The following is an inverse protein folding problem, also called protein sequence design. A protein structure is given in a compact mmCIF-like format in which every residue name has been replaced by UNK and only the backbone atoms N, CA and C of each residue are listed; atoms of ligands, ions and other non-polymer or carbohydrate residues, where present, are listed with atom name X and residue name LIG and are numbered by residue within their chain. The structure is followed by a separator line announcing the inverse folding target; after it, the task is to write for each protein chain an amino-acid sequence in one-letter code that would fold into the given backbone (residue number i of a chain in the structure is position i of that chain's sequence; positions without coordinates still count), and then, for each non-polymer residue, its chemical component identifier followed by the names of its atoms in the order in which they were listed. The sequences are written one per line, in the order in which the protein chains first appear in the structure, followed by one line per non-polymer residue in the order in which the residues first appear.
data_IF_347010845493
#
_entry.id   IF_347010845493
#
_cell.length_a   1.000
_cell.length_b   1.000
_cell.length_c   1.000
_cell.angle_alpha   90.00
_cell.angle_beta   90.00
_cell.angle_gamma   90.00
#
_symmetry.space_group_name_H-M   'P 1'
#
loop_
_entity.id
_entity.type
_entity.pdbx_description
1 polymer ?
#
# COMPACT_ATOMS: atom_id res chain seq x y z
N UNK A 1 -0.61 17.94 14.83
CA UNK A 1 -1.66 16.98 14.41
C UNK A 1 -1.86 17.16 12.50
N UNK A 2 -1.95 18.64 11.98
CA UNK A 2 -1.44 19.21 10.70
C UNK A 2 -0.30 17.74 10.06
N UNK A 3 0.90 18.12 10.81
CA UNK A 3 2.04 17.43 10.42
C UNK A 3 2.27 15.90 10.53
N UNK A 4 1.24 15.42 11.02
CA UNK A 4 1.14 13.55 11.29
C UNK A 4 -0.22 13.06 10.10
N UNK A 5 -0.86 14.10 9.81
CA UNK A 5 -1.86 14.31 8.79
C UNK A 5 -1.04 14.05 7.47
N UNK A 6 -0.15 15.07 7.06
CA UNK A 6 0.43 15.39 5.97
C UNK A 6 1.21 13.89 5.82
N UNK A 7 2.20 13.90 6.79
CA UNK A 7 3.35 12.52 7.04
C UNK A 7 2.60 11.37 6.20
N UNK A 8 1.09 11.05 7.16
CA UNK A 8 0.02 9.82 6.49
C UNK A 8 -0.10 9.49 5.46
N UNK A 9 -0.59 11.10 4.97
CA UNK A 9 -1.31 10.97 3.36
C UNK A 9 -0.08 10.87 2.26
N UNK A 10 1.12 11.03 2.73
CA UNK A 10 2.42 11.35 1.38
C UNK A 10 2.57 10.07 1.58
N UNK A 11 2.92 9.18 2.52
CA UNK A 11 3.65 7.85 3.13
C UNK A 11 2.65 6.95 2.06
N UNK A 12 1.14 6.93 2.07
CA UNK A 12 0.15 6.09 1.56
C UNK A 12 0.23 6.69 -0.09
N UNK A 13 0.56 7.88 -0.62
CA UNK A 13 1.05 8.55 -1.64
C UNK A 13 2.14 7.94 -2.83
N UNK A 14 3.06 7.79 -1.93
CA UNK A 14 4.41 6.97 -2.49
C UNK A 14 4.03 5.46 -2.53
N UNK A 15 3.27 5.00 -1.72
CA UNK A 15 2.64 3.59 -2.34
C UNK A 15 2.07 3.23 -3.29
N UNK A 16 1.24 4.36 -3.49
CA UNK A 16 0.60 4.34 -4.96
C UNK A 16 1.46 5.00 -5.98
N UNK A 17 2.33 5.62 -5.73
CA UNK A 17 3.13 5.96 -6.89
C UNK A 17 3.99 4.82 -7.40
N UNK A 18 4.49 3.54 -5.93
CA UNK A 18 5.04 2.90 -6.65
C UNK A 18 4.30 1.53 -6.73
N UNK A 19 3.03 1.21 -7.09
CA UNK A 19 2.26 0.83 -7.41
C UNK A 19 2.52 0.67 -9.05
N UNK A 20 1.54 1.88 -9.30
CA UNK A 20 1.66 2.25 -10.44
C UNK A 20 3.25 2.09 -11.66
N UNK A 21 3.90 2.95 -11.01
CA UNK A 21 5.42 3.33 -12.05
C UNK A 21 6.31 1.66 -11.80
N UNK A 22 6.18 1.10 -11.13
CA UNK A 22 7.07 -0.37 -10.66
C UNK A 22 6.29 -1.26 -11.12
N UNK A 23 4.45 -1.18 -10.96
CA UNK A 23 3.57 -2.59 -11.53
C UNK A 23 3.96 -3.71 -10.76
N UNK A 24 4.82 -3.99 -9.08
CA UNK A 24 5.06 -4.88 -9.26
C UNK A 24 4.42 -6.61 -8.86
N UNK A 25 4.79 -7.24 -9.37
CA UNK A 25 4.70 -8.72 -8.93
C UNK A 25 4.12 -9.29 -7.94
N UNK A 26 3.03 -9.72 -7.62
CA UNK A 26 2.65 -10.60 -6.47
C UNK A 26 2.96 -11.90 -6.26
N UNK A 27 3.34 -12.19 -5.05
CA UNK A 27 3.80 -13.66 -4.57
C UNK A 27 2.57 -14.65 -4.94
N UNK A 28 2.38 -15.76 -6.06
CA UNK A 28 1.41 -16.27 -6.49
C UNK A 28 0.48 -16.90 -5.23
N UNK A 29 1.39 -17.59 -4.14
CA UNK A 29 1.06 -18.30 -3.07
C UNK A 29 -0.03 -17.15 -2.15
N UNK A 30 0.89 -16.15 -1.39
CA UNK A 30 0.39 -15.73 -0.41
C UNK A 30 -0.38 -13.94 -1.24
N UNK A 31 -0.49 -13.86 -3.00
CA UNK A 31 -0.78 -12.43 -3.21
C UNK A 31 -0.78 -11.40 -2.34
N UNK A 32 0.99 -10.83 -1.80
CA UNK A 32 1.04 -10.19 -1.38
C UNK A 32 3.01 -9.37 -2.29
N UNK A 33 3.58 -8.20 -1.82
CA UNK A 33 4.46 -7.49 -2.77
C UNK A 33 5.04 -9.06 -2.61
N UNK A 34 6.55 -9.12 -3.65
CA UNK A 34 7.48 -9.81 -3.73
C UNK A 34 8.45 -9.20 -2.73
N UNK A 35 9.65 -10.46 -2.10
CA UNK A 35 10.60 -10.23 -0.88
C UNK A 35 11.61 -8.58 -1.54
N UNK A 36 11.75 -8.47 -2.72
CA UNK A 36 12.47 -7.66 -3.75
C UNK A 36 11.39 -6.24 -3.74
N UNK A 37 10.31 -6.17 -4.05
CA UNK A 37 10.03 -4.86 -4.00
C UNK A 37 9.24 -4.71 -2.77
N UNK A 38 9.24 -4.89 -1.79
CA UNK A 38 8.25 -5.15 -0.48
C UNK A 38 10.02 -4.07 0.02
N UNK A 39 11.05 -4.52 -0.26
CA UNK A 39 12.14 -4.06 0.53
C UNK A 39 12.15 -2.79 0.15
N UNK A 40 12.45 -2.71 -1.55
CA UNK A 40 12.74 -1.34 -1.96
C UNK A 40 11.46 -0.61 -1.96
N UNK A 41 10.09 -1.13 -1.70
CA UNK A 41 9.30 0.53 -0.92
C UNK A 41 9.61 0.75 0.22
N UNK A 42 10.08 -0.34 1.09
CA UNK A 42 10.15 0.03 2.83
C UNK A 42 11.30 1.33 2.79
N UNK A 43 12.20 1.42 1.47
CA UNK A 43 13.42 2.05 1.71
C UNK A 43 13.23 3.30 1.21
N UNK A 44 11.85 3.57 0.95
CA UNK A 44 11.15 5.03 0.54
C UNK A 44 10.32 5.42 1.42
N UNK A 45 9.80 4.75 2.22
CA UNK A 45 8.85 5.30 3.47
C UNK A 45 9.31 5.64 4.76
N UNK A 46 8.67 6.50 5.32
CA UNK A 46 8.93 6.92 6.48
C UNK A 46 8.70 5.63 7.42
N UNK A 47 8.96 5.83 9.02
CA UNK A 47 8.98 4.43 9.89
C UNK A 47 9.70 3.22 8.98
N UNK A 48 10.09 3.42 7.87
CA UNK A 48 11.14 1.92 7.82
C UNK A 48 11.18 1.37 8.49
N UNK A 49 11.50 -0.24 8.17
CA UNK A 49 12.08 -1.30 9.15
C UNK A 49 13.95 -0.98 8.63
N UNK A 50 14.78 -0.77 9.50
CA UNK A 50 16.01 -1.11 9.21
C UNK A 50 16.42 -2.28 9.32
N UNK A 51 17.06 -2.79 7.60
CA UNK A 51 16.79 -4.05 7.38
C UNK A 51 18.37 -4.08 6.49
N UNK A 52 19.45 -4.89 6.80
CA UNK A 52 20.69 -5.16 5.34
C UNK A 52 19.76 -5.42 3.68
N UNK A 53 18.96 -5.81 3.63
CA UNK A 53 18.24 -6.12 2.33
C UNK A 53 17.27 -6.74 2.42
N UNK A 54 16.96 -7.58 0.92
CA UNK A 54 15.35 -7.73 0.44
C UNK A 54 15.15 -9.30 1.28
N UNK A 55 15.81 -9.30 2.69
CA UNK A 55 15.23 -10.92 3.19
C UNK A 55 14.20 -11.55 3.39
N UNK A 56 13.64 -10.31 3.78
CA UNK A 56 12.09 -10.37 4.59
C UNK A 56 10.92 -10.33 3.52
N UNK A 57 9.45 -11.07 4.08
CA UNK A 57 8.16 -10.87 3.45
C UNK A 57 7.36 -10.16 3.72
N UNK A 58 6.48 -9.55 2.81
CA UNK A 58 5.83 -7.70 3.53
C UNK A 58 5.31 -7.70 4.60
N UNK A 59 4.69 -8.96 5.11
CA UNK A 59 4.69 -8.94 6.60
C UNK A 59 5.29 -8.59 7.71
N UNK A 60 6.46 -8.53 7.33
CA UNK A 60 7.84 -7.94 8.16
C UNK A 60 8.16 -6.98 7.96
N UNK A 61 7.58 -5.95 7.43
CA UNK A 61 7.24 -4.65 7.14
C UNK A 61 6.80 -4.09 7.26
N UNK A 62 6.09 -3.24 8.80
CA UNK A 62 4.65 -2.84 9.09
C UNK A 62 4.64 -1.58 8.40
N UNK A 63 4.87 -0.84 8.34
CA UNK A 63 4.36 0.30 7.27
C UNK A 63 4.02 -0.44 5.86
N UNK A 64 4.79 -0.86 5.13
CA UNK A 64 4.39 -1.83 3.98
C UNK A 64 3.30 -2.73 3.87
N UNK A 65 3.19 -3.23 4.99
CA UNK A 65 2.20 -4.11 5.21
C UNK A 65 0.82 -3.70 5.57
N UNK A 66 1.13 -2.54 6.58
CA UNK A 66 -0.37 -1.61 6.65
C UNK A 66 -0.53 -0.68 5.54
N UNK A 67 -0.06 -0.04 4.72
CA UNK A 67 -0.07 0.34 3.33
C UNK A 67 -1.46 -0.33 2.45
N UNK A 68 -0.44 -1.54 2.16
CA UNK A 68 -0.94 -2.35 1.74
C UNK A 68 -2.43 -3.00 1.16
N UNK A 69 -2.65 -3.10 3.11
CA UNK A 69 -3.59 -3.38 3.66
C UNK A 69 -5.20 -2.51 3.58
N UNK A 70 -5.00 -1.60 3.68
CA UNK A 70 -5.35 -0.20 3.72
C UNK A 70 -5.61 -0.05 2.35
N UNK A 71 -4.98 -0.71 1.23
CA UNK A 71 -5.40 0.08 -0.53
C UNK A 71 -6.33 -0.77 -0.79
N UNK A 72 -6.22 -2.40 -0.28
CA UNK A 72 -7.07 -3.64 -0.36
C UNK A 72 -8.09 -3.16 0.57
N UNK A 73 -8.18 -2.84 1.74
CA UNK A 73 -9.63 -3.02 2.36
C UNK A 73 -10.39 -1.81 2.18
N UNK A 74 -9.78 -0.66 1.72
CA UNK A 74 -10.93 0.56 1.03
C UNK A 74 -10.74 0.23 -0.13
N UNK A 75 -10.78 -1.18 -0.78
CA UNK A 75 -11.01 -1.79 -2.18
C UNK A 75 -10.22 -0.32 -3.34
N UNK A 76 -9.30 0.36 -3.25
CA UNK A 76 -8.72 1.00 -4.05
C UNK A 76 -7.65 0.11 -5.20
N UNK A 77 -7.38 -0.72 -4.61
CA UNK A 77 -6.56 -2.19 -5.42
C UNK A 77 -7.63 -3.02 -5.27
N UNK A 78 -7.62 -4.26 -6.19
CA UNK A 78 -7.70 -5.59 -6.32
C UNK A 78 -6.69 -6.42 -6.61
N UNK A 79 -6.81 -7.30 -6.29
CA UNK A 79 -5.76 -9.02 -6.79
C UNK A 79 -6.53 -8.82 -7.91
N UNK A 80 -5.89 -9.16 -9.17
CA UNK A 80 -6.28 -9.52 -10.42
C UNK A 80 -4.97 -10.22 -11.05
N UNK A 81 -5.06 -11.07 -12.57
CA UNK A 81 -4.30 -11.44 -13.48
C UNK A 81 -3.81 -10.53 -14.47
N UNK A 82 -2.31 -9.94 -14.44
CA UNK A 82 -1.86 -9.05 -15.85
C UNK A 82 -2.35 -10.18 -16.71
N UNK A 83 -2.42 -9.61 -17.99
CA UNK A 83 -2.45 -10.14 -19.66
C UNK A 83 -1.60 -11.00 -19.83
N UNK A 84 -0.14 -11.36 -19.08
CA UNK A 84 0.81 -12.34 -18.89
C UNK A 84 0.08 -13.27 -18.13
N UNK A 85 -0.69 -13.01 -17.17
CA UNK A 85 -1.20 -14.25 -16.65
C UNK A 85 -0.79 -14.24 -14.44
N UNK A 86 0.46 -13.12 -14.28
CA UNK A 86 1.21 -12.64 -13.31
C UNK A 86 -0.12 -12.07 -12.48
N UNK A 87 0.38 -12.51 -10.89
CA UNK A 87 -0.82 -11.62 -9.92
C UNK A 87 -0.16 -10.72 -9.76
N UNK A 88 -0.98 -9.32 -9.84
CA UNK A 88 -0.36 -7.84 -9.78
C UNK A 88 -1.81 -7.49 -9.08
N UNK A 89 -1.60 -6.00 -8.65
CA UNK A 89 -2.57 -4.76 -8.06
C UNK A 89 -3.33 -4.40 -9.72
N UNK A 90 -4.85 -4.11 -9.59
CA UNK A 90 -5.32 -3.36 -10.58
C UNK A 90 -6.05 -2.19 -9.42
N UNK A 91 -5.88 -1.12 -10.09
CA UNK A 91 -6.38 -0.24 -9.27
C UNK A 91 -8.12 -0.01 -9.85
N UNK A 92 -8.75 0.42 -9.35
CA UNK A 92 -10.36 0.22 -9.23
C UNK A 92 -10.53 1.65 -9.34
N UNK A 93 -11.95 1.84 -9.61
CA UNK A 93 -12.97 2.88 -9.99
C UNK A 93 -12.92 3.46 -8.95
N UNK A 94 -13.00 3.41 -7.31
CA UNK A 94 -12.97 4.04 -5.99
C UNK A 94 -11.43 4.74 -5.97
N UNK A 95 -10.31 4.43 -6.88
CA UNK A 95 -8.73 5.32 -6.71
C UNK A 95 -9.32 6.26 -7.51
N UNK A 96 -9.68 6.53 -8.75
CA UNK A 96 -10.11 7.95 -8.69
C UNK A 96 -10.71 9.01 -7.94
N UNK A 97 -11.93 8.28 -7.70
CA UNK A 97 -12.64 9.13 -6.20
C UNK A 97 -11.67 9.32 -4.74
N UNK A 98 -10.91 8.80 -4.58
CA UNK A 98 -10.03 8.68 -3.68
C UNK A 98 -8.76 10.02 -3.90
N UNK A 99 -8.83 10.12 -5.47
CA UNK A 99 -7.62 10.78 -5.25
C UNK A 99 -8.01 12.34 -5.95
N UNK A 100 -9.46 12.66 -5.79
CA UNK A 100 -10.20 13.73 -6.05
C UNK A 100 -10.30 14.21 -4.34
N UNK A 101 -10.02 13.29 -3.39
CA UNK A 101 -10.43 13.96 -2.21
C UNK A 101 -9.08 15.06 -1.58
N UNK A 102 -9.57 16.30 -0.80
CA UNK A 102 -8.59 16.51 0.10
C UNK A 102 -7.47 16.04 1.21
N UNK A 103 -6.28 16.71 1.53
CA UNK A 103 -5.30 15.75 2.18
C UNK A 103 -6.01 15.55 3.87
N UNK A 104 -6.97 16.28 3.98
CA UNK A 104 -8.01 15.55 5.44
C UNK A 104 -9.10 14.59 5.24
N UNK A 105 -9.31 14.55 4.02
CA UNK A 105 -10.20 13.57 3.65
C UNK A 105 -9.98 12.02 3.34
N UNK A 106 -8.90 12.15 2.33
CA UNK A 106 -7.67 11.09 2.50
C UNK A 106 -7.25 10.66 3.60
N UNK A 107 -7.17 11.29 4.94
CA UNK A 107 -6.51 10.80 5.67
C UNK A 107 -7.50 9.96 7.02
N UNK A 108 -9.23 10.82 6.74
CA UNK A 108 -9.98 9.90 7.35
C UNK A 108 -10.65 8.80 6.58
N UNK A 109 -10.41 8.67 5.39
CA UNK A 109 -10.88 7.74 4.68
C UNK A 109 -9.87 6.12 5.18
N UNK A 110 -8.34 7.11 5.42
CA UNK A 110 -7.56 5.62 5.82
C UNK A 110 -7.65 5.21 7.21
N UNK A 111 -7.96 6.23 7.89
CA UNK A 111 -8.23 5.71 9.81
C UNK A 111 -9.50 5.48 9.43
N UNK A 112 -10.76 5.25 8.89
CA UNK A 112 -12.16 4.75 8.90
C UNK A 112 -11.73 3.36 8.44
N UNK A 113 -10.89 3.42 7.33
CA UNK A 113 -10.64 2.12 6.27
C UNK A 113 -10.09 1.17 7.56
N UNK A 114 -8.71 1.89 8.32
CA UNK A 114 -8.17 0.91 9.26
C UNK A 114 -9.08 0.20 10.17
N UNK A 115 -10.29 1.18 11.07
CA UNK A 115 -10.90 0.78 12.21
C UNK A 115 -11.59 -0.43 11.73
N UNK A 116 -12.18 0.01 10.44
CA UNK A 116 -13.22 -0.99 10.14
C UNK A 116 -12.55 -2.49 9.84
N UNK A 117 -11.05 -2.75 9.45
CA UNK A 117 -10.61 -3.59 9.47
C UNK A 117 -10.34 -4.61 10.56
N UNK A 118 -10.17 -3.86 11.55
CA UNK A 118 -9.24 -4.71 13.29
C UNK A 118 -10.65 -4.56 14.03
N UNK A 119 -11.18 -5.61 13.91
CA UNK A 119 -12.44 -6.10 15.49
C UNK A 119 -11.24 -6.09 16.69
N UNK A 120 -11.36 -5.04 17.37
CA UNK A 120 -11.30 -4.66 18.25
C UNK A 120 -12.08 -5.56 20.06
#
# INVERSE_FOLDING_TARGET
MEKSIAITVGEFEKFINFIESEKPVLSPKQGVLGKKDAYRLNEMLCYKRDVKGPSYTQNKYPMVDLLFTLSMAGRLYVRANSDKGKPILIETNIMESYKFLNQHEKYVFLLQTYWTKYDF
#
